data_IF_751975718794
#
_entry.id   IF_751975718794
#
_cell.length_a   1.000
_cell.length_b   1.000
_cell.length_c   1.000
_cell.angle_alpha   90.00
_cell.angle_beta   90.00
_cell.angle_gamma   90.00
#
_symmetry.space_group_name_H-M   'P 1'
#
loop_
_entity.id
_entity.type
_entity.pdbx_description
1 polymer ?
#
# COMPACT_ATOMS: atom_id res chain seq x y z
N UNK A 1 -10.23 -13.20 8.80
CA UNK A 1 -9.10 -13.16 8.46
C UNK A 1 -8.40 -12.11 9.25
N UNK A 2 -7.02 -12.30 9.79
CA UNK A 2 -6.61 -11.30 10.33
C UNK A 2 -5.15 -10.58 9.26
N UNK A 3 -5.35 -9.67 9.12
CA UNK A 3 -4.40 -8.85 7.93
C UNK A 3 -2.93 -8.89 8.47
N UNK A 4 -2.57 -8.61 10.14
CA UNK A 4 -1.97 -9.29 10.65
C UNK A 4 -1.76 -10.10 11.52
N UNK A 5 -1.48 -11.72 11.37
CA UNK A 5 -1.33 -12.75 12.45
C UNK A 5 -1.03 -12.41 13.41
N UNK A 6 -1.99 -12.90 14.63
CA UNK A 6 -1.95 -12.54 15.75
C UNK A 6 -2.21 -11.26 16.45
N UNK A 7 -2.52 -10.15 15.89
CA UNK A 7 -3.04 -8.56 16.13
C UNK A 7 -4.19 -8.94 16.00
N UNK A 8 -4.62 -7.78 16.92
CA UNK A 8 -6.31 -7.87 17.21
C UNK A 8 -6.79 -6.60 15.52
N UNK A 9 -8.18 -6.69 15.68
CA UNK A 9 -8.27 -5.65 14.35
C UNK A 9 -8.66 -4.35 14.80
N UNK A 10 -8.37 -3.56 14.14
CA UNK A 10 -8.72 -2.48 14.88
C UNK A 10 -10.20 -1.51 14.45
N UNK A 11 -10.58 -1.20 15.40
CA UNK A 11 -11.98 -0.25 14.45
C UNK A 11 -11.62 1.18 13.88
N UNK A 12 -12.27 1.90 12.74
CA UNK A 12 -12.06 2.75 12.09
C UNK A 12 -12.73 3.80 13.12
N UNK A 13 -13.43 3.52 13.76
CA UNK A 13 -14.03 4.50 14.53
C UNK A 13 -13.73 4.87 15.56
N UNK A 14 -12.90 4.26 16.08
CA UNK A 14 -12.06 4.28 17.38
C UNK A 14 -10.80 5.91 16.90
N UNK A 15 -10.40 5.67 15.38
CA UNK A 15 -9.69 6.69 15.11
C UNK A 15 -9.99 7.73 14.22
N UNK A 16 -11.86 7.79 14.36
CA UNK A 16 -12.24 9.09 13.36
C UNK A 16 -11.41 10.37 13.63
N UNK A 17 -11.13 10.51 14.27
CA UNK A 17 -10.52 12.30 14.58
C UNK A 17 -9.18 12.37 13.98
N UNK A 18 -8.89 11.25 13.84
CA UNK A 18 -6.92 10.63 12.97
C UNK A 18 -7.09 10.77 11.88
N UNK A 19 -8.18 10.36 10.92
CA UNK A 19 -8.64 9.97 9.85
C UNK A 19 -9.04 11.13 8.91
N UNK A 20 -8.51 11.60 7.62
CA UNK A 20 -9.40 12.12 6.58
C UNK A 20 -11.33 11.97 6.77
N UNK A 21 -11.59 13.11 6.59
CA UNK A 21 -10.98 14.72 6.75
C UNK A 21 -10.73 14.85 8.09
N UNK A 22 -11.46 14.46 9.24
CA UNK A 22 -11.31 14.88 10.36
C UNK A 22 -9.76 15.28 10.98
N UNK A 23 -8.67 14.75 10.55
CA UNK A 23 -7.33 14.86 11.09
C UNK A 23 -6.94 16.36 10.38
N UNK A 24 -7.73 17.29 9.09
CA UNK A 24 -7.01 18.45 8.92
C UNK A 24 -7.80 19.69 10.18
N UNK A 25 -8.56 19.39 10.56
CA UNK A 25 -9.05 19.79 11.91
C UNK A 25 -7.62 19.95 12.99
N UNK A 26 -7.25 19.13 13.31
CA UNK A 26 -6.19 19.10 14.21
C UNK A 26 -4.88 19.95 14.23
N UNK A 27 -4.33 20.36 15.17
CA UNK A 27 -3.05 21.09 14.92
C UNK A 27 -1.90 20.35 14.39
N UNK A 28 -1.34 21.10 13.56
CA UNK A 28 0.19 19.99 13.34
C UNK A 28 0.83 19.79 14.17
N UNK A 29 1.50 18.87 14.42
CA UNK A 29 2.65 18.19 15.30
C UNK A 29 3.77 17.27 14.08
N UNK A 30 4.87 17.43 14.61
CA UNK A 30 5.88 17.43 13.76
C UNK A 30 6.44 16.08 14.34
N UNK A 31 6.07 15.46 15.51
CA UNK A 31 5.93 13.91 16.40
C UNK A 31 5.20 13.97 16.87
N UNK A 32 5.43 12.54 17.45
CA UNK A 32 4.52 12.45 18.52
C UNK A 32 5.37 11.04 19.25
N UNK A 33 5.05 11.34 20.95
CA UNK A 33 6.09 10.48 21.63
C UNK A 33 5.81 9.13 21.57
N UNK A 34 6.54 7.92 21.25
CA UNK A 34 6.52 6.55 21.74
C UNK A 34 6.46 6.06 22.89
N UNK A 35 4.75 5.84 23.55
CA UNK A 35 4.58 5.65 24.46
C UNK A 35 3.81 3.81 24.52
N UNK A 36 4.52 3.06 25.86
CA UNK A 36 4.05 1.97 25.80
C UNK A 36 3.41 1.56 27.24
N UNK A 37 2.71 0.47 27.70
CA UNK A 37 2.56 -0.19 28.65
C UNK A 37 3.69 -0.90 28.97
N UNK A 38 4.11 -0.56 30.24
CA UNK A 38 5.21 -1.39 30.75
C UNK A 38 5.05 -2.87 30.86
N UNK A 39 3.87 -3.46 31.00
CA UNK A 39 3.49 -4.76 31.62
C UNK A 39 3.44 -5.32 29.88
N UNK A 40 2.59 -4.85 28.71
CA UNK A 40 2.86 -6.29 28.00
C UNK A 40 3.39 -5.03 26.90
N UNK A 41 3.94 -4.25 26.36
CA UNK A 41 4.76 -3.73 25.41
C UNK A 41 3.39 -3.07 24.23
N UNK A 42 2.21 -2.80 24.75
CA UNK A 42 1.34 -2.22 24.22
C UNK A 42 1.70 -0.67 23.83
N UNK A 43 1.12 -0.44 22.84
CA UNK A 43 1.10 1.57 22.57
C UNK A 43 -0.12 1.84 23.62
N UNK A 44 0.64 2.91 24.36
CA UNK A 44 -0.44 3.53 25.08
C UNK A 44 -0.81 5.06 23.82
N UNK A 45 -0.27 4.92 23.21
CA UNK A 45 -0.05 6.61 22.15
C UNK A 45 -1.26 5.84 21.27
N UNK A 46 -2.46 6.60 20.79
CA UNK A 46 -3.75 5.97 19.63
C UNK A 46 -3.05 6.01 18.47
N UNK A 47 -1.85 7.63 18.02
CA UNK A 47 -1.14 7.58 16.69
C UNK A 47 -0.30 6.42 16.12
N UNK A 48 -0.18 6.13 17.20
CA UNK A 48 1.06 4.42 17.02
C UNK A 48 0.13 3.64 16.48
N UNK A 49 -1.30 3.62 15.97
CA UNK A 49 -1.66 2.40 15.54
C UNK A 49 -2.04 2.77 14.00
N UNK A 50 -1.96 3.91 13.52
CA UNK A 50 -2.37 4.52 12.58
C UNK A 50 -1.88 3.93 10.88
N UNK A 51 -0.72 3.50 11.22
CA UNK A 51 -0.37 3.00 10.12
C UNK A 51 -0.65 1.59 9.40
N UNK A 52 -0.74 0.84 11.22
CA UNK A 52 -1.81 -0.79 10.62
C UNK A 52 -2.83 -0.42 10.56
N UNK A 53 -4.01 0.79 11.23
CA UNK A 53 -5.18 0.73 10.66
C UNK A 53 -5.64 1.04 9.25
N UNK A 54 -4.87 2.14 8.33
CA UNK A 54 -4.64 2.34 7.15
C UNK A 54 -4.09 1.38 6.20
N UNK A 55 -3.34 0.41 6.71
CA UNK A 55 -2.52 -1.09 6.18
C UNK A 55 -4.02 -1.99 6.26
N UNK A 56 -4.44 -2.28 7.40
CA UNK A 56 -5.85 -3.19 7.32
C UNK A 56 -6.88 -2.73 6.58
N UNK A 57 -7.24 -1.25 6.50
CA UNK A 57 -7.84 -0.64 5.45
C UNK A 57 -7.93 -0.45 4.01
N UNK A 58 -7.10 -0.66 3.34
CA UNK A 58 -6.21 -1.21 2.24
C UNK A 58 -6.30 0.76 1.66
N UNK A 59 -5.92 1.35 2.40
CA UNK A 59 -5.84 2.99 2.32
C UNK A 59 -4.09 3.69 2.67
N UNK A 60 -3.24 2.35 2.70
CA UNK A 60 -1.94 3.11 3.02
C UNK A 60 -1.17 3.95 1.98
N UNK A 61 -1.39 3.83 1.14
CA UNK A 61 -1.27 5.00 -0.04
C UNK A 61 -1.63 6.61 0.67
N UNK A 62 -3.21 6.52 1.03
CA UNK A 62 -3.45 7.82 1.52
C UNK A 62 -2.83 8.23 2.68
N UNK A 63 -2.24 7.69 3.75
CA UNK A 63 -1.39 7.57 4.71
C UNK A 63 0.06 8.01 4.32
N UNK A 64 0.45 7.71 3.24
CA UNK A 64 1.76 8.00 2.80
C UNK A 64 1.79 9.30 1.81
N UNK A 65 1.11 9.46 1.29
CA UNK A 65 1.04 10.52 -0.08
C UNK A 65 0.24 11.46 0.11
N UNK A 66 -1.49 11.59 1.44
CA UNK A 66 -1.89 13.04 1.20
C UNK A 66 -3.28 12.87 0.50
N UNK A 67 -3.19 11.87 -0.75
CA UNK A 67 -3.94 11.44 -1.34
C UNK A 67 -5.35 11.39 -1.55
N UNK A 68 -6.30 11.80 -0.60
CA UNK A 68 -7.17 11.05 0.37
C UNK A 68 -8.78 11.36 -0.75
N UNK A 69 -8.85 12.88 -1.44
CA UNK A 69 -9.73 12.47 -1.91
C UNK A 69 -9.33 13.48 -3.61
N UNK A 70 -10.40 12.54 -4.70
CA UNK A 70 -10.25 11.14 -4.85
C UNK A 70 -9.42 10.16 -4.28
N UNK A 71 -9.40 8.80 -3.30
CA UNK A 71 -8.48 7.90 -2.95
C UNK A 71 -7.75 7.69 -3.78
N UNK A 72 -6.61 7.97 -3.83
CA UNK A 72 -5.45 6.99 -4.84
C UNK A 72 -5.88 5.11 -4.79
N UNK A 73 -6.04 5.24 -3.32
CA UNK A 73 -5.75 3.40 -3.40
C UNK A 73 -7.22 2.96 -3.83
N UNK A 74 -8.08 3.59 -4.13
CA UNK A 74 -9.60 3.62 -4.33
C UNK A 74 -9.62 3.64 -6.10
N UNK A 75 -8.79 4.61 -6.34
CA UNK A 75 -8.46 4.72 -7.89
C UNK A 75 -7.45 3.19 -8.76
N UNK A 76 -6.66 3.16 -7.90
CA UNK A 76 -5.64 2.06 -8.36
C UNK A 76 -6.23 0.29 -8.55
N UNK A 77 -7.37 0.49 -7.47
CA UNK A 77 -8.17 -0.74 -7.30
C UNK A 77 -8.84 -1.02 -8.65
N UNK A 78 -9.47 -0.19 -8.96
CA UNK A 78 -10.30 -0.45 -10.23
C UNK A 78 -8.87 -0.82 -11.46
N UNK A 79 -8.49 0.08 -11.93
CA UNK A 79 -7.09 -0.73 -12.85
C UNK A 79 -7.37 -2.01 -13.40
N UNK A 80 -6.84 -3.15 -12.55
CA UNK A 80 -7.11 -4.20 -12.21
C UNK A 80 -7.90 -4.75 -12.55
N UNK A 81 -9.40 -4.38 -12.53
CA UNK A 81 -11.06 -5.22 -12.07
C UNK A 81 -11.06 -5.22 -13.33
N UNK A 82 -10.81 -4.61 -14.67
CA UNK A 82 -11.26 -4.68 -15.77
C UNK A 82 -10.95 -6.03 -16.31
N UNK A 83 -9.60 -6.42 -15.74
CA UNK A 83 -9.06 -7.86 -16.08
C UNK A 83 -9.12 -8.81 -15.43
N UNK A 84 -10.15 -9.64 -15.05
CA UNK A 84 -10.50 -10.74 -13.79
C UNK A 84 -9.41 -11.72 -13.91
N UNK A 85 -8.29 -12.00 -14.80
CA UNK A 85 -7.49 -13.21 -14.55
C UNK A 85 -6.57 -13.13 -13.77
N UNK A 86 -6.41 -13.64 -12.74
CA UNK A 86 -5.24 -13.73 -11.71
C UNK A 86 -3.86 -13.93 -12.15
N UNK A 87 -3.26 -12.82 -13.35
CA UNK A 87 -1.93 -13.28 -13.96
C UNK A 87 -0.76 -13.46 -12.96
N UNK A 88 -0.97 -13.74 -11.99
CA UNK A 88 -0.31 -14.44 -10.59
C UNK A 88 -0.27 -15.96 -10.59
N UNK A 89 -1.20 -16.64 -11.19
CA UNK A 89 -2.04 -18.15 -11.60
C UNK A 89 -1.57 -18.76 -12.82
N UNK A 90 -0.32 -17.50 -13.90
CA UNK A 90 -0.21 -18.19 -15.29
C UNK A 90 1.19 -19.02 -14.62
N UNK A 91 1.21 -19.95 -15.34
CA UNK A 91 2.84 -21.40 -15.61
C UNK A 91 3.49 -19.96 -16.09
N UNK A 92 4.69 -20.25 -15.88
CA UNK A 92 6.06 -19.77 -15.95
C UNK A 92 6.20 -21.17 -17.33
N UNK A 93 7.02 -20.91 -18.91
CA UNK A 93 7.32 -18.93 -19.40
C UNK A 93 6.07 -18.69 -20.18
N UNK A 94 6.06 -17.57 -19.37
CA UNK A 94 4.83 -16.63 -19.89
C UNK A 94 4.80 -16.47 -21.46
N UNK A 95 4.45 -16.23 -22.25
CA UNK A 95 3.94 -16.00 -24.00
C UNK A 95 3.74 -14.68 -24.12
N UNK A 96 4.16 -13.89 -25.29
CA UNK A 96 4.29 -13.03 -25.88
C UNK A 96 3.20 -12.00 -25.05
N UNK A 97 2.00 -12.74 -25.81
CA UNK A 97 0.84 -11.96 -25.36
C UNK A 97 0.36 -11.40 -23.69
N UNK A 98 1.33 -12.56 -22.72
CA UNK A 98 1.03 -12.30 -21.34
C UNK A 98 1.45 -11.40 -21.10
N UNK A 99 2.84 -10.78 -21.76
CA UNK A 99 3.68 -9.57 -21.40
C UNK A 99 3.09 -8.51 -21.41
N UNK A 100 2.65 -8.50 -22.86
CA UNK A 100 1.94 -7.02 -23.26
C UNK A 100 0.54 -7.08 -22.43
N UNK A 101 -0.36 -7.98 -21.91
CA UNK A 101 -1.27 -7.58 -20.83
C UNK A 101 -0.37 -6.99 -19.52
N UNK A 102 0.57 -7.42 -19.05
CA UNK A 102 1.05 -7.12 -18.06
C UNK A 102 1.84 -5.92 -18.28
N UNK A 103 2.00 -5.50 -19.23
CA UNK A 103 2.78 -3.66 -19.53
C UNK A 103 1.33 -2.98 -19.72
N UNK A 104 0.14 -3.43 -20.19
CA UNK A 104 -1.11 -2.64 -20.05
C UNK A 104 -2.00 -2.74 -19.07
N UNK A 105 -1.22 -3.45 -18.05
CA UNK A 105 -1.73 -3.63 -16.67
C UNK A 105 -1.23 -2.13 -15.71
N UNK A 106 -0.04 -2.50 -16.18
CA UNK A 106 1.51 -1.29 -15.84
C UNK A 106 0.83 -0.24 -16.30
N UNK A 107 0.92 0.22 -17.85
CA UNK A 107 1.15 1.99 -18.14
C UNK A 107 -0.70 2.28 -17.61
N UNK A 108 -1.80 1.71 -17.22
CA UNK A 108 -3.00 2.06 -16.52
C UNK A 108 -2.61 1.94 -15.31
N UNK A 109 -2.15 1.67 -14.27
CA UNK A 109 -1.95 1.99 -13.18
C UNK A 109 -1.16 3.32 -13.18
N UNK A 110 0.10 3.56 -13.88
CA UNK A 110 1.04 4.42 -13.61
C UNK A 110 0.20 5.96 -14.13
N UNK A 111 -0.78 5.81 -15.51
CA UNK A 111 -1.78 6.67 -15.85
C UNK A 111 -2.00 7.79 -14.89
N UNK A 112 -2.62 6.39 -13.53
CA UNK A 112 -3.79 7.08 -12.10
C UNK A 112 -2.63 7.60 -11.51
N UNK A 113 -1.42 7.40 -11.10
CA UNK A 113 -0.67 7.80 -10.12
C UNK A 113 -0.09 9.51 -10.42
N UNK A 114 -0.34 10.55 -9.52
CA UNK A 114 0.36 11.92 -9.98
C UNK A 114 1.88 11.68 -9.86
N UNK A 115 2.46 12.05 -10.90
CA UNK A 115 4.11 12.52 -10.97
C UNK A 115 4.45 12.31 -10.28
N UNK A 116 4.75 13.40 -9.48
CA UNK A 116 5.41 13.39 -8.26
C UNK A 116 5.27 11.84 -7.29
N UNK A 117 4.49 11.42 -7.53
CA UNK A 117 4.63 9.85 -6.34
C UNK A 117 5.43 8.84 -7.30
N UNK A 118 5.40 8.65 -8.67
CA UNK A 118 5.70 7.65 -9.11
C UNK A 118 7.23 7.56 -8.88
N UNK A 119 8.21 8.23 -8.23
CA UNK A 119 9.41 7.85 -7.76
C UNK A 119 9.67 7.00 -6.64
N UNK A 120 8.06 7.31 -6.06
CA UNK A 120 7.85 6.17 -4.59
C UNK A 120 7.06 4.64 -4.77
N UNK A 121 7.20 4.74 -6.33
CA UNK A 121 6.74 3.06 -6.87
C UNK A 121 7.80 2.81 -8.15
N UNK A 122 8.55 1.55 -7.28
CA UNK A 122 9.71 1.64 -7.80
C UNK A 122 9.45 0.69 -9.18
N UNK A 123 8.88 0.21 -9.72
CA UNK A 123 8.17 -0.96 -10.74
C UNK A 123 8.25 0.10 -11.58
N UNK A 124 7.95 1.76 -11.69
CA UNK A 124 8.01 2.26 -12.80
C UNK A 124 9.32 3.41 -12.89
N UNK A 125 10.17 2.69 -12.11
CA UNK A 125 11.91 3.69 -12.09
C UNK A 125 12.43 2.33 -13.04
N UNK A 126 12.22 1.15 -13.34
CA UNK A 126 12.86 0.48 -14.01
C UNK A 126 12.81 0.55 -15.40
N UNK A 127 14.20 1.39 -15.94
CA UNK A 127 14.46 1.54 -17.56
C UNK A 127 15.68 0.68 -17.63
N UNK A 128 15.51 0.78 -19.23
CA UNK A 128 16.70 0.08 -20.19
C UNK A 128 18.17 1.00 -19.44
N UNK A 129 18.21 1.67 -18.39
CA UNK A 129 19.42 2.09 -18.10
C UNK A 129 19.83 1.86 -17.23
N UNK A 130 18.51 0.97 -16.02
CA UNK A 130 18.76 0.01 -14.91
C UNK A 130 20.02 -0.92 -15.01
N UNK A 131 20.87 -0.82 -14.07
CA UNK A 131 22.41 -1.57 -13.94
C UNK A 131 21.43 -3.53 -14.17
N UNK A 132 22.23 -3.94 -14.91
CA UNK A 132 22.19 -5.38 -14.83
C UNK A 132 21.68 -6.53 -12.98
N UNK A 133 20.38 -6.87 -13.25
CA UNK A 133 20.12 -7.18 -11.71
C UNK A 133 19.96 -8.85 -11.96
N UNK A 134 19.95 -9.36 -10.61
CA UNK A 134 19.31 -10.62 -10.01
C UNK A 134 18.74 -10.68 -9.11
N UNK A 135 17.58 -10.90 -9.16
CA UNK A 135 16.29 -10.99 -8.12
C UNK A 135 16.31 -12.47 -7.72
N UNK A 136 16.78 -12.31 -6.21
CA UNK A 136 16.78 -13.98 -5.35
C UNK A 136 15.58 -14.05 -4.51
N UNK A 137 14.81 -14.91 -5.00
CA UNK A 137 13.41 -14.97 -3.54
C UNK A 137 13.77 -16.16 -3.07
N UNK A 138 12.93 -16.59 -1.63
CA UNK A 138 12.80 -17.48 -1.04
C UNK A 138 11.97 -18.25 -1.86
N UNK A 139 11.90 -19.46 -2.03
CA UNK A 139 10.46 -20.17 -2.05
C UNK A 139 9.38 -20.09 -1.00
N UNK A 140 9.36 -20.21 0.03
CA UNK A 140 9.24 -19.86 1.35
C UNK A 140 8.43 -18.35 1.28
N UNK A 141 8.96 -17.27 0.64
CA UNK A 141 8.41 -16.14 0.85
C UNK A 141 7.23 -16.04 0.41
N UNK A 142 6.05 -15.86 1.78
CA UNK A 142 4.50 -16.15 1.34
C UNK A 142 3.84 -14.20 1.85
N UNK A 143 5.07 -13.57 1.80
CA UNK A 143 4.54 -12.39 1.51
C UNK A 143 4.42 -11.69 0.30
N UNK A 144 3.16 -12.03 -0.41
CA UNK A 144 2.75 -11.83 -1.93
C UNK A 144 1.27 -11.87 -1.22
#
# INVERSE_FOLDING_TARGET
>A
MHFFRGREMLDREDFAPYIHPSIESLPHISSSPLSYHLDNWYPTNELMFLSRLYLQLGMILEYLTGEHAPSLSSKLQQAPASDKRDLATLDYPYTLSQYAEFDSVNNRIEALIPERLLPAFSQFSVTSSWPPAYLVHGFNDSAC
#
